data_IF_308286174115
#
_entry.id   IF_308286174115
#
_cell.length_a   1.000
_cell.length_b   1.000
_cell.length_c   1.000
_cell.angle_alpha   90.00
_cell.angle_beta   90.00
_cell.angle_gamma   90.00
#
_symmetry.space_group_name_H-M   'P 1'
#
loop_
_entity.id
_entity.type
_entity.pdbx_description
1 polymer ?
#
# COMPACT_ATOMS: atom_id res chain seq x y z
N UNK A 1 15.08 -56.25 23.50
CA UNK A 1 14.25 -56.09 22.82
C UNK A 1 14.17 -57.14 21.88
N UNK A 2 13.07 -57.21 21.15
CA UNK A 2 12.87 -58.84 20.09
C UNK A 2 13.61 -58.38 18.49
N UNK A 3 14.47 -59.20 18.01
CA UNK A 3 15.08 -59.08 16.79
C UNK A 3 13.90 -59.08 15.76
N UNK A 4 14.14 -57.61 14.75
CA UNK A 4 12.66 -58.00 14.08
C UNK A 4 12.82 -58.61 12.61
N UNK A 5 14.00 -59.17 12.56
CA UNK A 5 13.85 -59.99 11.08
C UNK A 5 13.75 -61.60 11.72
N UNK A 6 13.96 -61.70 13.08
CA UNK A 6 14.43 -63.69 13.25
C UNK A 6 13.25 -63.86 14.67
N UNK A 7 12.71 -62.29 15.16
CA UNK A 7 12.29 -62.33 16.24
C UNK A 7 12.33 -63.00 17.74
N UNK A 8 13.41 -62.97 17.99
CA UNK A 8 14.26 -63.37 18.61
C UNK A 8 14.63 -62.48 20.17
N UNK A 9 14.57 -63.14 20.99
CA UNK A 9 14.74 -61.64 22.37
C UNK A 9 16.12 -61.72 22.11
N UNK A 10 16.51 -60.15 22.50
CA UNK A 10 17.56 -59.66 22.34
C UNK A 10 18.39 -58.87 23.40
N UNK A 11 19.96 -58.73 23.92
CA UNK A 11 20.09 -57.54 24.88
C UNK A 11 19.94 -56.23 24.01
N UNK A 12 19.59 -55.23 25.25
CA UNK A 12 19.31 -53.63 24.46
C UNK A 12 20.46 -53.29 23.90
N UNK A 13 22.00 -53.92 23.67
CA UNK A 13 23.13 -53.36 23.46
C UNK A 13 23.48 -53.94 22.79
N UNK A 14 22.85 -54.72 21.85
CA UNK A 14 23.90 -55.52 20.72
C UNK A 14 23.48 -55.41 19.80
N UNK A 15 24.72 -54.40 18.56
CA UNK A 15 24.57 -53.96 17.08
C UNK A 15 24.08 -54.63 16.13
N UNK A 16 24.34 -56.35 16.70
CA UNK A 16 23.66 -56.81 15.42
C UNK A 16 23.19 -58.70 16.45
N UNK A 17 22.23 -59.05 15.75
CA UNK A 17 21.63 -59.84 16.03
C UNK A 17 22.57 -61.03 16.13
N UNK A 18 22.61 -61.90 17.38
CA UNK A 18 23.70 -63.35 17.44
C UNK A 18 23.18 -64.38 16.78
N UNK A 19 22.27 -64.44 16.19
CA UNK A 19 21.30 -65.44 15.81
C UNK A 19 21.02 -65.48 14.17
N UNK A 20 20.83 -64.21 13.88
CA UNK A 20 20.89 -64.19 12.60
C UNK A 20 21.94 -63.38 11.27
N UNK A 21 22.46 -62.43 11.99
CA UNK A 21 23.73 -61.86 11.84
C UNK A 21 22.87 -60.24 11.65
N UNK A 22 21.84 -60.17 11.76
CA UNK A 22 21.02 -58.79 11.09
C UNK A 22 21.74 -57.90 12.23
N UNK A 23 22.04 -56.93 11.15
CA UNK A 23 22.02 -55.35 12.20
C UNK A 23 20.97 -54.86 13.30
N UNK A 24 20.75 -54.65 14.21
CA UNK A 24 20.03 -53.99 15.33
C UNK A 24 20.36 -52.73 15.84
N UNK A 25 21.11 -52.23 14.55
CA UNK A 25 21.07 -50.13 14.79
C UNK A 25 20.26 -48.98 14.82
N UNK A 26 19.82 -49.00 16.15
CA UNK A 26 18.09 -47.97 16.09
C UNK A 26 18.40 -46.50 15.22
N UNK A 27 19.12 -46.57 13.87
CA UNK A 27 19.23 -45.58 12.90
C UNK A 27 18.59 -45.90 12.15
N UNK A 28 18.27 -47.13 11.65
CA UNK A 28 17.36 -47.39 10.24
C UNK A 28 15.66 -47.61 10.85
N UNK A 29 15.53 -47.15 11.74
CA UNK A 29 13.73 -47.14 11.88
C UNK A 29 13.10 -45.50 12.27
N UNK A 30 14.12 -45.02 12.59
CA UNK A 30 14.00 -43.14 12.35
C UNK A 30 14.08 -42.76 10.68
N UNK A 31 14.99 -43.17 10.43
CA UNK A 31 14.59 -43.05 9.02
C UNK A 31 13.69 -43.39 8.16
N UNK A 32 13.51 -44.56 7.97
CA UNK A 32 11.67 -45.12 7.66
C UNK A 32 10.61 -44.27 7.95
N UNK A 33 10.46 -43.91 9.28
CA UNK A 33 9.61 -43.15 9.55
C UNK A 33 9.72 -41.62 9.42
N UNK A 34 10.58 -41.34 8.89
CA UNK A 34 11.14 -39.69 8.43
C UNK A 34 10.32 -39.76 7.21
N UNK A 35 10.93 -40.76 6.78
CA UNK A 35 10.43 -40.85 5.40
C UNK A 35 9.05 -40.50 4.51
N UNK A 36 8.53 -41.21 5.97
CA UNK A 36 7.09 -41.27 4.69
C UNK A 36 6.16 -40.10 5.92
N UNK A 37 6.83 -39.11 6.61
CA UNK A 37 6.15 -38.06 6.88
C UNK A 37 6.57 -36.87 5.90
N UNK A 38 7.91 -37.31 5.21
CA UNK A 38 8.54 -35.84 4.42
C UNK A 38 7.79 -36.37 3.10
N UNK A 39 7.30 -37.56 2.97
CA UNK A 39 6.89 -37.88 1.84
C UNK A 39 5.04 -37.89 1.54
N UNK A 40 4.67 -37.41 2.74
CA UNK A 40 2.93 -36.88 3.26
C UNK A 40 2.96 -35.38 3.37
N UNK A 41 4.20 -34.72 3.75
CA UNK A 41 4.33 -33.59 3.76
C UNK A 41 4.62 -32.69 2.68
N UNK A 42 5.53 -33.45 1.38
CA UNK A 42 5.73 -32.71 0.50
C UNK A 42 4.45 -33.32 -0.74
N UNK A 43 2.96 -33.99 -0.33
CA UNK A 43 1.94 -34.27 -1.52
C UNK A 43 1.11 -33.60 -0.82
N UNK A 44 0.98 -33.18 0.44
CA UNK A 44 -0.07 -31.78 1.03
C UNK A 44 0.67 -30.28 0.50
N UNK A 45 1.83 -30.53 1.18
CA UNK A 45 2.88 -29.03 0.30
C UNK A 45 1.82 -28.77 -1.44
N UNK A 46 2.52 -29.75 -2.32
CA UNK A 46 2.12 -29.17 -3.41
C UNK A 46 0.79 -29.35 -4.22
N UNK A 47 -0.21 -29.91 -3.22
CA UNK A 47 -1.72 -29.41 -3.47
C UNK A 47 -1.89 -28.28 -2.84
N UNK A 48 -1.47 -27.52 -1.73
CA UNK A 48 -1.01 -26.38 -1.45
C UNK A 48 -0.86 -25.30 -2.37
N UNK A 49 -0.04 -25.52 -3.03
CA UNK A 49 0.68 -24.78 -4.13
C UNK A 49 0.42 -25.22 -5.53
N UNK A 50 -0.70 -25.72 -5.94
CA UNK A 50 -1.50 -25.73 -6.70
C UNK A 50 -2.71 -25.69 -6.57
N UNK A 51 -3.39 -25.28 -5.62
CA UNK A 51 -4.75 -24.55 -4.96
C UNK A 51 -3.99 -22.93 -5.35
N UNK A 52 -2.97 -22.71 -5.03
CA UNK A 52 -2.22 -21.20 -5.11
C UNK A 52 -2.21 -20.91 -6.19
N UNK A 53 -1.57 -21.55 -6.75
CA UNK A 53 -1.72 -21.37 -8.70
C UNK A 53 -2.50 -21.34 -9.16
N UNK A 54 -3.56 -22.31 -8.69
CA UNK A 54 -5.02 -21.99 -9.69
C UNK A 54 -5.96 -20.56 -9.20
N UNK A 55 -5.24 -20.43 -7.86
CA UNK A 55 -5.76 -18.94 -7.23
C UNK A 55 -5.16 -17.75 -8.53
N UNK A 56 -4.29 -18.29 -9.02
CA UNK A 56 -3.45 -16.87 -9.94
C UNK A 56 -3.81 -17.29 -11.16
N UNK A 57 -4.29 -18.63 -11.57
CA UNK A 57 -4.36 -18.68 -12.66
C UNK A 57 -5.79 -19.32 -12.98
N UNK A 58 -6.88 -19.74 -12.34
CA UNK A 58 -8.20 -19.40 -12.55
C UNK A 58 -9.17 -18.39 -12.56
N UNK A 59 -8.94 -17.60 -13.40
CA UNK A 59 -9.73 -17.24 -14.12
C UNK A 59 -9.76 -16.46 -15.61
N UNK A 60 -9.16 -17.79 -16.58
CA UNK A 60 -8.96 -17.20 -18.13
C UNK A 60 -10.28 -18.19 -18.57
N UNK A 61 -11.70 -17.26 -18.28
CA UNK A 61 -12.93 -18.03 -18.94
C UNK A 61 -13.56 -17.26 -18.35
N UNK A 62 -13.73 -15.62 -18.48
CA UNK A 62 -14.22 -14.84 -18.80
C UNK A 62 -14.61 -14.30 -20.12
N UNK A 63 -14.99 -15.20 -21.33
CA UNK A 63 -15.10 -14.40 -22.25
C UNK A 63 -16.54 -13.79 -22.41
N UNK A 64 -15.70 -12.41 -21.59
CA UNK A 64 -17.17 -11.39 -21.82
C UNK A 64 -16.35 -10.48 -21.23
N UNK A 65 -15.30 -10.22 -21.71
CA UNK A 65 -14.68 -9.10 -21.39
C UNK A 65 -14.95 -7.98 -22.52
N UNK A 66 -16.25 -7.12 -22.56
CA UNK A 66 -16.52 -5.72 -23.62
C UNK A 66 -18.04 -6.12 -23.49
N UNK A 67 -18.73 -5.75 -22.91
CA UNK A 67 -19.64 -4.84 -22.72
C UNK A 67 -20.72 -5.45 -21.13
N UNK A 68 -20.95 -4.01 -20.54
CA UNK A 68 -22.05 -4.00 -19.55
C UNK A 68 -21.53 -4.09 -18.41
N UNK A 69 -20.55 -3.23 -17.95
CA UNK A 69 -20.90 -2.22 -16.83
C UNK A 69 -21.27 -0.84 -16.80
N UNK A 70 -22.92 -0.49 -17.38
CA UNK A 70 -23.46 0.45 -17.47
C UNK A 70 -23.28 1.38 -15.95
N UNK A 71 -22.25 1.94 -15.35
CA UNK A 71 -22.29 2.33 -14.24
C UNK A 71 -21.93 4.05 -14.63
N UNK A 72 -22.83 4.74 -15.18
CA UNK A 72 -23.74 6.34 -15.71
C UNK A 72 -22.18 6.55 -16.53
N UNK A 73 -22.37 6.30 -17.48
CA UNK A 73 -20.96 7.62 -18.46
C UNK A 73 -22.48 8.70 -18.94
N UNK A 74 -22.91 9.59 -17.47
CA UNK A 74 -23.38 10.77 -17.73
C UNK A 74 -22.56 11.55 -17.32
N UNK A 75 -20.90 11.74 -16.97
CA UNK A 75 -20.57 12.87 -16.62
C UNK A 75 -19.81 13.11 -18.00
N UNK A 76 -20.15 13.56 -18.78
CA UNK A 76 -20.29 14.56 -19.92
C UNK A 76 -20.81 15.44 -19.48
N UNK A 77 -19.35 16.56 -19.17
CA UNK A 77 -20.03 17.87 -19.13
C UNK A 77 -18.71 18.55 -19.64
N UNK A 78 -18.50 18.92 -20.39
CA UNK A 78 -17.08 19.18 -21.01
C UNK A 78 -16.03 20.00 -20.71
N UNK A 79 -14.81 19.80 -20.14
CA UNK A 79 -13.89 20.89 -20.10
C UNK A 79 -12.72 19.64 -20.65
N UNK A 80 -11.94 20.28 -21.47
CA UNK A 80 -10.39 19.50 -22.17
C UNK A 80 -9.24 19.27 -21.46
N UNK A 81 -8.76 18.22 -21.28
CA UNK A 81 -7.17 18.15 -20.67
C UNK A 81 -6.90 17.14 -19.99
N UNK A 82 -7.27 15.90 -19.59
CA UNK A 82 -6.39 15.16 -19.26
C UNK A 82 -7.31 13.25 -18.94
N UNK A 83 -6.27 12.75 -19.35
CA UNK A 83 -6.73 11.29 -19.68
C UNK A 83 -6.56 10.71 -17.32
N UNK A 84 -7.68 10.08 -17.21
CA UNK A 84 -7.38 9.57 -15.57
C UNK A 84 -6.56 8.95 -15.67
N UNK A 85 -5.78 9.19 -14.43
CA UNK A 85 -4.53 8.09 -14.24
C UNK A 85 -4.64 6.85 -14.32
N UNK A 86 -4.08 5.81 -14.63
CA UNK A 86 -4.31 4.34 -14.65
C UNK A 86 -4.24 3.46 -12.95
N UNK A 87 -4.98 2.56 -12.73
CA UNK A 87 -5.00 1.91 -11.54
C UNK A 87 -3.78 1.60 -10.78
N UNK A 88 -3.31 1.95 -9.72
CA UNK A 88 -2.14 2.01 -9.22
C UNK A 88 -1.79 0.73 -8.31
N UNK A 89 -2.93 -0.05 -8.27
CA UNK A 89 -3.44 -1.61 -7.00
C UNK A 89 -4.14 -1.31 -5.95
N UNK A 90 -3.89 -0.47 -5.39
CA UNK A 90 -4.71 -0.08 -4.16
C UNK A 90 -5.93 1.26 -4.08
N UNK A 91 -6.70 1.66 -3.16
CA UNK A 91 -7.70 2.60 -3.07
C UNK A 91 -6.90 3.80 -2.47
N UNK A 92 -6.91 4.82 -2.91
CA UNK A 92 -6.38 5.85 -2.05
C UNK A 92 -7.13 6.51 -0.89
N UNK A 93 -6.59 7.32 0.03
CA UNK A 93 -7.19 7.59 1.35
C UNK A 93 -7.84 9.41 0.85
N UNK A 94 -9.12 9.43 1.36
CA UNK A 94 -10.00 10.21 0.56
C UNK A 94 -11.00 10.96 1.83
N UNK A 95 -10.61 10.48 3.25
CA UNK A 95 -11.24 10.57 4.44
C UNK A 95 -9.80 11.54 5.47
N UNK A 96 -9.08 11.92 4.65
CA UNK A 96 -8.33 13.10 6.19
C UNK A 96 -8.51 14.12 6.39
N UNK A 97 -8.42 14.24 7.76
CA UNK A 97 -9.08 15.19 8.58
C UNK A 97 -8.30 15.93 9.14
N UNK A 98 -8.47 17.69 9.31
CA UNK A 98 -7.61 18.11 10.54
C UNK A 98 -7.71 18.21 11.38
N UNK A 99 -8.52 17.37 12.05
CA UNK A 99 -8.70 17.15 13.72
C UNK A 99 -7.64 16.27 13.90
N UNK A 100 -7.63 15.01 12.77
CA UNK A 100 -6.77 13.80 13.47
C UNK A 100 -5.30 14.33 12.98
N UNK A 101 -5.14 15.30 11.68
CA UNK A 101 -3.47 15.74 11.84
C UNK A 101 -3.50 16.10 12.97
N UNK A 102 -4.19 17.20 13.82
CA UNK A 102 -3.80 18.21 14.77
C UNK A 102 -3.23 17.53 16.02
N UNK A 103 -4.01 16.67 16.21
CA UNK A 103 -4.47 15.67 17.74
C UNK A 103 -3.14 14.67 17.54
N UNK A 104 -2.92 13.81 16.48
CA UNK A 104 -2.03 12.67 16.32
C UNK A 104 -0.91 13.46 16.12
N UNK A 105 -0.52 14.78 15.94
CA UNK A 105 0.61 15.65 15.67
C UNK A 105 1.21 15.72 17.36
N UNK A 106 -0.01 16.25 17.99
CA UNK A 106 0.56 16.49 19.38
C UNK A 106 1.12 15.50 20.53
N UNK A 107 0.25 14.29 20.09
CA UNK A 107 0.37 13.17 20.36
C UNK A 107 1.85 12.54 20.36
N UNK A 108 2.03 12.44 18.91
CA UNK A 108 3.50 11.81 18.35
C UNK A 108 4.49 13.26 18.58
N UNK A 109 4.30 14.27 18.93
CA UNK A 109 5.16 15.43 19.48
C UNK A 109 5.56 15.49 17.80
N UNK A 110 4.94 15.61 16.83
CA UNK A 110 4.95 16.01 15.69
C UNK A 110 5.52 15.59 14.68
N UNK A 111 5.98 14.04 14.79
CA UNK A 111 6.32 13.00 13.93
C UNK A 111 5.49 12.46 13.19
N UNK A 112 3.92 12.67 13.92
CA UNK A 112 2.43 12.66 12.72
C UNK A 112 2.58 13.52 11.63
N UNK A 113 3.30 14.46 11.57
CA UNK A 113 2.76 15.47 11.07
C UNK A 113 3.39 15.06 9.30
N UNK A 114 4.85 14.60 9.33
CA UNK A 114 5.84 14.34 8.29
C UNK A 114 4.95 13.10 8.17
N UNK A 115 4.46 11.96 8.47
CA UNK A 115 4.24 10.42 7.89
C UNK A 115 2.96 11.39 6.83
N UNK A 116 2.38 12.22 7.69
CA UNK A 116 0.57 12.78 6.90
C UNK A 116 1.17 13.35 5.90
N UNK A 117 2.10 14.51 5.55
CA UNK A 117 2.36 15.08 4.39
C UNK A 117 3.19 13.92 3.64
N UNK A 118 3.97 13.13 3.53
CA UNK A 118 4.69 12.01 3.11
C UNK A 118 3.46 11.44 2.31
N UNK A 119 2.47 10.67 3.07
CA UNK A 119 1.40 9.88 2.91
C UNK A 119 0.36 10.93 1.58
N UNK A 120 0.25 11.68 2.15
CA UNK A 120 -0.33 12.87 1.28
C UNK A 120 0.24 13.48 -0.34
N UNK A 121 1.33 13.63 0.25
CA UNK A 121 1.81 13.54 -1.35
C UNK A 121 1.95 12.58 -2.39
N UNK A 122 2.51 11.28 -1.82
CA UNK A 122 2.42 9.77 -2.23
C UNK A 122 1.11 9.54 -2.94
N UNK A 123 -0.15 10.00 -2.26
CA UNK A 123 -1.60 9.60 -2.82
C UNK A 123 -2.07 11.01 -4.25
N UNK A 124 -1.64 11.58 -3.86
CA UNK A 124 -1.52 12.88 -4.93
C UNK A 124 -0.47 12.69 -6.42
N UNK A 125 0.44 12.24 -5.77
CA UNK A 125 1.01 11.54 -6.91
C UNK A 125 0.51 10.73 -7.96
N UNK A 126 0.00 9.33 -7.64
CA UNK A 126 -1.02 8.61 -8.00
C UNK A 126 -2.06 9.46 -8.83
N UNK A 127 -2.73 9.92 -7.97
CA UNK A 127 -4.35 10.74 -8.26
C UNK A 127 -3.94 11.65 -9.41
N UNK A 128 -2.49 12.22 -9.03
CA UNK A 128 -2.67 12.86 -10.37
C UNK A 128 -1.41 12.48 -11.80
N UNK A 129 -0.78 11.47 -11.59
CA UNK A 129 -0.21 10.67 -12.38
C UNK A 129 -0.61 11.54 -14.11
N UNK A 130 0.73 11.64 -14.89
CA UNK A 130 0.77 11.93 -16.37
C UNK A 130 0.11 13.23 -16.28
N UNK A 131 0.66 14.31 -15.61
CA UNK A 131 0.16 15.64 -15.58
C UNK A 131 1.90 16.34 -15.89
N UNK A 132 2.98 15.54 -15.68
CA UNK A 132 4.64 15.81 -15.78
C UNK A 132 5.33 16.04 -15.15
N UNK A 133 4.38 16.44 -13.90
CA UNK A 133 4.87 16.91 -12.27
C UNK A 133 5.23 15.80 -11.06
N UNK A 134 5.64 15.67 -10.30
CA UNK A 134 5.89 15.03 -9.17
C UNK A 134 6.01 15.62 -7.51
N UNK A 135 5.27 15.61 -7.22
CA UNK A 135 5.36 16.36 -5.77
C UNK A 135 6.15 15.35 -4.89
N UNK A 136 7.26 16.42 -4.73
CA UNK A 136 8.62 15.79 -3.92
C UNK A 136 8.65 15.17 -2.19
N UNK A 137 8.99 13.93 -2.58
CA UNK A 137 9.04 13.31 -1.03
C UNK A 137 9.25 13.93 -0.09
N UNK A 138 8.99 13.28 0.97
CA UNK A 138 9.31 13.47 2.32
C UNK A 138 10.80 14.26 2.74
N UNK A 139 11.74 12.90 2.28
CA UNK A 139 13.39 13.32 2.48
C UNK A 139 13.63 14.73 1.82
N UNK A 140 13.39 14.97 0.54
CA UNK A 140 13.38 16.40 -0.16
C UNK A 140 12.78 17.31 0.78
N UNK A 141 11.07 17.41 1.18
CA UNK A 141 11.13 18.11 1.87
C UNK A 141 11.80 18.83 3.42
N UNK A 142 12.06 17.36 4.22
CA UNK A 142 12.94 17.85 5.10
C UNK A 142 14.23 18.66 4.97
N UNK A 143 15.04 17.77 4.29
CA UNK A 143 16.44 18.29 3.87
C UNK A 143 16.03 20.06 3.12
N UNK A 144 16.02 20.25 2.30
CA UNK A 144 15.60 21.58 1.81
C UNK A 144 14.96 22.29 2.73
N UNK A 145 14.05 21.67 3.54
CA UNK A 145 13.56 22.84 4.47
C UNK A 145 15.29 23.11 5.44
N UNK A 146 15.29 22.45 5.96
CA UNK A 146 16.60 22.58 6.64
C UNK A 146 17.78 23.67 5.87
N UNK A 147 17.98 23.33 5.14
CA UNK A 147 18.64 24.39 3.84
C UNK A 147 18.51 25.46 3.93
N UNK A 148 17.21 25.61 3.85
CA UNK A 148 16.61 27.07 3.18
C UNK A 148 16.12 27.96 4.39
N UNK A 149 15.65 27.01 5.74
CA UNK A 149 15.45 27.73 6.72
C UNK A 149 14.00 27.80 6.81
N UNK A 150 13.22 26.78 6.27
CA UNK A 150 11.56 26.51 6.06
C UNK A 150 11.25 27.24 4.90
N UNK A 151 11.89 28.17 3.87
CA UNK A 151 11.12 28.52 2.76
C UNK A 151 11.18 27.42 1.99
N UNK A 152 11.72 26.47 1.47
CA UNK A 152 11.19 25.25 0.55
C UNK A 152 9.77 24.65 1.04
N UNK A 153 9.59 24.65 2.53
CA UNK A 153 8.54 24.21 2.80
C UNK A 153 6.68 25.21 2.07
N UNK A 154 6.81 26.19 2.13
CA UNK A 154 6.38 26.93 1.48
C UNK A 154 6.41 26.99 0.08
N UNK A 155 7.38 26.89 -0.33
CA UNK A 155 6.75 26.87 -2.22
C UNK A 155 6.52 25.49 -2.34
N UNK A 156 6.92 24.34 -1.73
CA UNK A 156 6.08 22.69 -1.80
C UNK A 156 4.45 22.81 -1.50
N UNK A 157 3.87 23.71 -0.32
CA UNK A 157 2.72 23.92 -0.12
C UNK A 157 2.10 24.32 -1.21
N UNK A 158 2.70 25.23 -2.12
CA UNK A 158 2.23 26.45 -2.94
C UNK A 158 2.13 25.21 -4.43
N UNK A 159 3.43 24.30 -4.30
CA UNK A 159 3.28 23.52 -5.70
C UNK A 159 1.98 21.83 -5.55
N UNK A 160 2.09 21.58 -4.45
CA UNK A 160 1.11 20.37 -4.23
C UNK A 160 -0.90 21.57 -4.28
N UNK A 161 -0.82 22.70 -3.96
CA UNK A 161 -1.66 22.95 -3.89
C UNK A 161 -2.35 23.62 -5.51
N UNK A 162 -0.99 24.17 -6.23
CA UNK A 162 -1.19 24.21 -7.38
C UNK A 162 -1.85 22.81 -8.95
N UNK A 163 -0.83 21.98 -8.19
CA UNK A 163 -1.31 20.53 -8.97
C UNK A 163 -2.18 20.03 -7.91
N UNK A 164 -3.14 20.12 -7.11
CA UNK A 164 -4.10 19.74 -7.13
C UNK A 164 -5.50 20.26 -7.77
N UNK A 165 -4.99 21.88 -7.58
CA UNK A 165 -6.09 22.68 -8.72
C UNK A 165 -5.42 22.19 -10.33
N UNK A 166 -4.81 22.13 -10.93
CA UNK A 166 -4.45 22.30 -12.33
C UNK A 166 -5.19 20.54 -12.64
N UNK A 167 -5.53 19.67 -12.21
CA UNK A 167 -5.67 18.02 -12.13
C UNK A 167 -7.28 17.70 -11.75
N UNK A 168 -7.83 18.96 -11.33
CA UNK A 168 -9.31 19.32 -10.56
C UNK A 168 -10.43 18.90 -11.98
N UNK A 169 -10.35 20.03 -13.16
CA UNK A 169 -10.73 19.18 -13.94
C UNK A 169 -10.77 17.88 -14.65
N UNK A 170 -9.75 17.17 -15.02
CA UNK A 170 -9.46 16.12 -15.50
C UNK A 170 -10.25 15.16 -15.03
N UNK A 171 -11.06 15.06 -13.18
CA UNK A 171 -12.01 14.46 -12.79
C UNK A 171 -13.28 15.23 -13.00
N UNK A 172 -13.57 16.38 -13.75
CA UNK A 172 -15.30 16.67 -13.36
C UNK A 172 -15.24 17.64 -12.20
N UNK A 173 -13.56 18.35 -11.63
CA UNK A 173 -14.31 19.14 -10.27
C UNK A 173 -13.63 20.32 -10.36
N UNK A 174 -14.19 21.13 -9.87
CA UNK A 174 -13.90 22.44 -9.82
C UNK A 174 -12.67 23.20 -8.56
N UNK A 175 -11.54 23.02 -8.34
CA UNK A 175 -11.31 23.29 -7.19
C UNK A 175 -10.77 24.89 -7.29
N UNK A 176 -11.25 25.65 -6.66
CA UNK A 176 -11.47 26.96 -6.66
C UNK A 176 -10.09 27.20 -5.82
N UNK A 177 -9.25 26.76 -4.57
CA UNK A 177 -7.95 27.20 -4.08
C UNK A 177 -6.97 26.42 -4.85
N UNK A 178 -5.94 27.00 -4.87
CA UNK A 178 -4.83 26.99 -5.86
C UNK A 178 -3.58 27.03 -4.60
N UNK A 179 -2.56 26.90 -5.31
CA UNK A 179 -1.17 27.19 -4.28
C UNK A 179 -0.73 28.33 -3.99
N UNK A 180 -1.24 29.33 -4.47
CA UNK A 180 -1.31 30.97 -4.27
C UNK A 180 -2.04 31.25 -2.68
N UNK A 181 -3.43 30.33 -3.41
CA UNK A 181 -4.22 30.66 -1.89
C UNK A 181 -3.49 30.14 -0.48
N UNK A 182 -3.00 29.07 -0.87
CA UNK A 182 -2.73 28.03 0.36
C UNK A 182 -0.92 28.89 0.77
N UNK A 183 -0.27 29.63 -0.19
CA UNK A 183 0.34 30.02 -0.06
C UNK A 183 0.32 31.44 1.24
N UNK A 184 -0.67 32.26 0.82
CA UNK A 184 -1.15 33.10 1.23
C UNK A 184 -1.41 33.55 2.76
N UNK A 185 -2.20 32.06 2.79
CA UNK A 185 -2.50 31.49 4.27
C UNK A 185 -1.27 31.30 5.28
N UNK A 186 -0.39 30.38 4.32
CA UNK A 186 0.87 30.30 4.96
C UNK A 186 1.46 31.63 5.61
N UNK A 187 1.42 32.48 4.93
CA UNK A 187 2.98 33.77 5.48
C UNK A 187 1.50 34.69 5.69
N UNK A 188 0.11 35.23 5.21
CA UNK A 188 -0.35 36.43 5.52
C UNK A 188 -0.85 35.66 7.25
N UNK A 189 -1.78 34.92 6.93
CA UNK A 189 -2.90 33.77 8.39
C UNK A 189 -1.72 33.61 8.99
N UNK A 190 -0.15 33.48 8.98
CA UNK A 190 0.21 33.36 9.98
C UNK A 190 0.64 34.47 11.09
N UNK A 191 0.23 35.74 10.67
CA UNK A 191 -0.24 37.04 11.78
C UNK A 191 -1.29 36.96 12.24
N UNK A 192 -2.38 36.48 12.16
CA UNK A 192 -3.51 36.06 12.78
C UNK A 192 -3.32 34.67 13.84
N UNK A 193 -2.47 35.27 14.53
CA UNK A 193 -2.02 34.29 15.42
C UNK A 193 -1.79 33.09 15.49
N UNK A 194 -1.22 32.55 14.15
CA UNK A 194 -0.83 31.57 13.72
C UNK A 194 -1.93 30.60 13.71
N UNK A 195 -3.22 31.06 12.84
CA UNK A 195 -4.21 30.28 12.59
C UNK A 195 -3.48 29.72 11.04
N UNK A 196 -3.20 30.53 10.42
CA UNK A 196 -3.03 30.60 8.88
C UNK A 196 -2.41 29.03 8.27
N UNK A 197 -1.59 28.62 9.09
CA UNK A 197 -0.90 27.87 8.48
C UNK A 197 -2.11 26.50 8.86
N UNK A 198 -3.00 26.48 9.55
CA UNK A 198 -4.17 25.27 10.16
C UNK A 198 -4.81 25.67 8.32
N UNK A 199 -5.37 26.91 8.67
CA UNK A 199 -6.57 26.88 7.42
C UNK A 199 -5.77 26.46 6.11
N UNK A 200 -4.61 26.95 5.60
CA UNK A 200 -3.76 26.17 4.97
C UNK A 200 -3.78 24.87 4.49
N UNK A 201 -3.25 23.94 5.65
CA UNK A 201 -4.01 22.58 5.58
C UNK A 201 -4.98 21.92 5.56
N UNK A 202 -6.15 22.98 6.04
CA UNK A 202 -7.33 22.35 5.89
C UNK A 202 -7.33 22.34 4.09
N UNK A 203 -6.94 23.32 3.59
CA UNK A 203 -7.52 23.76 2.10
C UNK A 203 -6.75 22.62 1.48
N UNK A 204 -5.79 22.40 1.76
CA UNK A 204 -4.79 20.76 0.80
C UNK A 204 -5.52 19.96 1.26
N UNK A 205 -5.64 19.75 2.66
CA UNK A 205 -7.23 18.33 3.25
C UNK A 205 -8.01 18.16 2.04
N UNK A 206 -8.63 18.98 1.99
CA UNK A 206 -9.91 19.03 1.23
C UNK A 206 -10.01 18.53 0.14
N UNK A 207 -8.70 19.24 -0.53
CA UNK A 207 -8.85 19.38 -2.01
C UNK A 207 -7.98 18.14 -2.49
N UNK A 208 -7.18 17.38 -1.63
CA UNK A 208 -6.30 16.21 -2.16
C UNK A 208 -7.49 15.23 -1.78
N UNK A 209 -8.31 14.91 -0.59
CA UNK A 209 -9.64 14.32 -0.54
C UNK A 209 -10.56 14.32 -1.72
N UNK A 210 -10.84 15.44 -2.07
CA UNK A 210 -11.87 15.67 -3.45
C UNK A 210 -10.99 15.15 -4.30
N UNK A 211 -9.88 14.84 -4.79
CA UNK A 211 -9.08 14.12 -6.06
C UNK A 211 -8.80 12.62 -5.59
N UNK A 212 -8.69 12.15 -4.13
CA UNK A 212 -8.66 10.72 -4.09
C UNK A 212 -9.98 10.00 -4.15
N UNK A 213 -11.15 10.95 -3.42
CA UNK A 213 -12.34 10.12 -3.86
C UNK A 213 -12.38 10.17 -5.23
N UNK A 214 -12.23 11.19 -6.25
CA UNK A 214 -12.84 11.43 -7.45
C UNK A 214 -11.86 9.81 -7.89
N UNK A 215 -10.28 10.04 -8.08
CA UNK A 215 -9.90 9.03 -8.61
C UNK A 215 -10.22 7.19 -8.48
N UNK A 216 -10.66 7.30 -6.84
CA UNK A 216 -11.15 5.86 -5.92
C UNK A 216 -12.73 5.61 -7.12
N UNK A 217 -13.36 6.81 -7.32
CA UNK A 217 -14.48 7.16 -8.07
C UNK A 217 -14.45 6.47 -9.45
N UNK A 218 -13.32 6.90 -10.12
CA UNK A 218 -13.40 6.43 -11.80
C UNK A 218 -12.62 5.27 -12.04
N UNK A 219 -12.08 4.22 -10.88
CA UNK A 219 -11.47 3.32 -10.50
C UNK A 219 -12.58 2.17 -9.99
N UNK A 220 -13.89 2.19 -9.39
CA UNK A 220 -14.77 1.83 -9.34
C UNK A 220 -14.53 1.19 -7.81
N UNK A 221 -13.39 1.77 -6.79
CA UNK A 221 -13.08 1.62 -5.60
C UNK A 221 -13.77 2.06 -4.02
N UNK A 222 -15.25 2.41 -4.93
CA UNK A 222 -16.10 3.01 -3.81
C UNK A 222 -16.84 2.09 -2.63
#
# INVERSE_FOLDING_TARGET
>A
MFCTKCGKQIPDSTKFCPYCGANCSPEQDIAGQAGQVFNKVEKELGSAFDEVKQSFNGNSNNQNYNQGYNANQNYSNGYNNGTIPPYSGTRLKDDRGLASYIILSIITCGIYSYYFIYKMAHDVNIACDGDGENTSGLVAFILLSFITCGIYAWFWYYNLGNRLAANGPRYGLSIQENGTTVLLWQIFGAFICGIGPFVAMHILIKNSNKICNAYNRAQGLM
#
